data_IF_663911491675
#
_entry.id   IF_663911491675
#
_cell.length_a   1.000
_cell.length_b   1.000
_cell.length_c   1.000
_cell.angle_alpha   90.00
_cell.angle_beta   90.00
_cell.angle_gamma   90.00
#
_symmetry.space_group_name_H-M   'P 1'
#
loop_
_entity.id
_entity.type
_entity.pdbx_description
1 polymer ?
#
# COMPACT_ATOMS: atom_id res chain seq x y z
N UNK A 1 29.61 -9.16 5.90
CA UNK A 1 28.64 -9.20 4.29
C UNK A 1 27.81 -7.94 4.52
N UNK A 2 28.69 -6.65 3.77
CA UNK A 2 27.82 -5.65 3.67
C UNK A 2 26.97 -5.63 2.83
N UNK A 3 25.82 -5.27 3.23
CA UNK A 3 24.94 -4.71 2.58
C UNK A 3 24.75 -3.60 1.54
N UNK A 4 24.55 -3.80 0.46
CA UNK A 4 25.23 -2.87 -0.38
C UNK A 4 23.50 -2.06 -1.28
N UNK A 5 22.64 -0.88 -0.37
CA UNK A 5 21.97 -0.24 -1.04
C UNK A 5 21.97 -0.37 -2.35
N UNK A 6 22.35 -0.13 -3.18
CA UNK A 6 22.35 0.02 -4.79
C UNK A 6 22.34 -1.62 -5.47
N UNK A 7 22.23 -2.60 -4.66
CA UNK A 7 22.00 -3.95 -5.40
C UNK A 7 20.53 -4.40 -4.43
N UNK A 8 19.94 -3.13 -4.13
CA UNK A 8 18.48 -3.92 -4.18
C UNK A 8 18.09 -4.70 -5.38
N UNK A 9 17.27 -6.05 -5.54
CA UNK A 9 16.82 -6.58 -6.67
C UNK A 9 15.75 -5.48 -6.79
N UNK A 10 15.46 -4.36 -7.24
CA UNK A 10 14.63 -3.75 -7.95
C UNK A 10 14.63 -4.81 -9.70
N UNK A 11 13.13 -4.60 -9.93
CA UNK A 11 12.74 -5.10 -10.96
C UNK A 11 13.04 -4.17 -11.80
N UNK A 12 13.81 -3.02 -11.78
CA UNK A 12 14.18 -2.23 -12.78
C UNK A 12 15.69 -2.03 -13.22
N UNK A 13 16.08 -3.32 -12.88
CA UNK A 13 17.64 -3.49 -13.33
C UNK A 13 17.98 -4.44 -14.23
N UNK A 14 16.79 -4.53 -15.20
CA UNK A 14 17.45 -4.99 -16.32
C UNK A 14 17.44 -3.88 -17.81
N UNK A 15 18.74 -3.95 -17.74
CA UNK A 15 19.77 -3.28 -18.78
C UNK A 15 19.24 -2.79 -20.05
N UNK A 16 18.11 -3.81 -20.78
CA UNK A 16 17.66 -3.59 -22.62
C UNK A 16 16.46 -2.31 -22.29
N UNK A 17 17.03 -1.57 -23.19
CA UNK A 17 16.14 -0.70 -23.65
C UNK A 17 14.37 -0.84 -23.47
N UNK A 18 13.79 -0.66 -23.00
CA UNK A 18 12.24 -1.10 -23.06
C UNK A 18 11.61 -0.57 -24.28
N UNK A 19 10.89 -1.39 -24.91
CA UNK A 19 10.53 -1.01 -26.40
C UNK A 19 9.51 -0.49 -26.19
N UNK A 20 9.02 0.93 -26.49
CA UNK A 20 7.46 1.89 -26.49
C UNK A 20 6.80 0.85 -27.34
N UNK A 21 5.84 0.19 -26.27
CA UNK A 21 4.56 -0.23 -26.36
C UNK A 21 3.63 0.89 -26.96
N UNK A 22 2.98 0.75 -28.20
CA UNK A 22 1.66 1.59 -28.33
C UNK A 22 0.71 1.63 -27.60
N UNK A 23 0.14 2.64 -26.70
CA UNK A 23 -0.75 2.33 -26.00
C UNK A 23 -2.09 2.15 -26.61
N UNK A 24 -3.17 1.03 -26.17
CA UNK A 24 -4.48 1.43 -27.04
C UNK A 24 -4.69 2.63 -26.91
N UNK A 25 -5.93 3.18 -28.03
CA UNK A 25 -6.13 4.26 -28.13
C UNK A 25 -7.70 4.68 -27.50
N UNK A 26 -8.02 3.60 -26.59
CA UNK A 26 -9.11 3.55 -25.64
C UNK A 26 -8.61 3.42 -23.89
N UNK A 27 -7.44 3.71 -23.62
CA UNK A 27 -6.76 3.91 -22.57
C UNK A 27 -7.23 5.13 -21.73
N UNK A 28 -8.28 5.45 -21.14
CA UNK A 28 -8.32 6.39 -20.39
C UNK A 28 -7.42 6.81 -19.35
N UNK A 29 -7.12 6.04 -18.61
CA UNK A 29 -6.00 6.44 -17.24
C UNK A 29 -4.50 6.10 -17.87
N UNK A 30 -4.50 7.84 -17.84
CA UNK A 30 -3.05 8.01 -18.27
C UNK A 30 -2.07 8.42 -17.27
N UNK A 31 -0.81 8.07 -16.29
CA UNK A 31 -0.12 8.89 -15.71
C UNK A 31 0.69 10.05 -16.61
N UNK A 32 0.52 11.17 -16.14
CA UNK A 32 1.29 11.89 -16.16
C UNK A 32 2.85 12.15 -15.18
N UNK A 33 3.92 12.08 -15.47
CA UNK A 33 4.94 11.77 -14.46
C UNK A 33 5.86 13.66 -14.89
N UNK A 34 6.13 13.58 -13.74
CA UNK A 34 6.69 15.26 -13.43
C UNK A 34 7.92 14.89 -12.16
N UNK A 35 9.26 16.09 -12.47
CA UNK A 35 10.14 16.48 -11.23
C UNK A 35 9.78 17.28 -11.16
N UNK A 36 9.77 17.57 -9.52
CA UNK A 36 9.29 18.80 -9.05
C UNK A 36 10.52 19.22 -7.57
N UNK A 37 11.78 19.62 -7.65
CA UNK A 37 13.18 20.09 -6.54
C UNK A 37 13.53 18.46 -6.57
N UNK A 38 13.92 17.85 -7.33
CA UNK A 38 14.07 16.70 -7.77
C UNK A 38 14.01 15.28 -7.19
N UNK A 39 12.14 15.69 -6.84
CA UNK A 39 11.12 14.63 -6.26
C UNK A 39 10.55 14.32 -7.32
N UNK A 40 10.42 12.90 -7.76
CA UNK A 40 9.62 12.13 -8.49
C UNK A 40 8.05 12.21 -8.44
N UNK A 41 7.59 12.45 -9.17
CA UNK A 41 5.94 12.35 -9.10
C UNK A 41 5.32 11.61 -9.98
N UNK A 42 4.13 11.48 -10.48
CA UNK A 42 3.13 10.40 -10.71
C UNK A 42 1.87 11.12 -10.63
N UNK A 43 0.76 11.78 -12.08
CA UNK A 43 -0.36 11.96 -11.52
C UNK A 43 -1.09 11.82 -12.68
N UNK A 44 -2.69 11.39 -12.19
CA UNK A 44 -3.69 10.54 -13.14
C UNK A 44 -5.00 11.58 -13.26
N UNK A 45 -6.01 11.90 -14.33
CA UNK A 45 -7.19 12.10 -14.27
C UNK A 45 -8.06 10.90 -13.89
N UNK A 46 -8.92 11.11 -13.74
CA UNK A 46 -10.02 9.81 -12.46
C UNK A 46 -11.57 10.74 -13.37
N UNK A 47 -12.38 9.63 -13.79
CA UNK A 47 -13.31 9.69 -14.28
C UNK A 47 -14.33 10.75 -12.90
N UNK A 48 -15.12 11.56 -13.06
CA UNK A 48 -15.81 12.24 -12.14
C UNK A 48 -16.70 11.69 -11.30
N UNK A 49 -16.81 11.53 -10.23
CA UNK A 49 -17.68 10.80 -9.05
C UNK A 49 -17.14 9.23 -9.10
N UNK A 50 -15.88 8.92 -9.63
CA UNK A 50 -15.26 7.75 -8.94
C UNK A 50 -15.22 7.51 -7.24
N UNK A 51 -14.96 6.79 -6.63
CA UNK A 51 -14.88 6.44 -5.11
C UNK A 51 -13.31 6.44 -4.78
N UNK A 52 -12.89 6.77 -4.16
CA UNK A 52 -11.47 6.02 -4.08
C UNK A 52 -10.58 5.62 -2.86
N UNK A 53 -10.12 4.57 -2.69
CA UNK A 53 -10.06 3.70 -1.57
C UNK A 53 -8.61 3.20 -1.31
N UNK A 54 -7.54 3.24 -0.34
CA UNK A 54 -6.17 3.09 -0.17
C UNK A 54 -5.99 3.63 0.41
N UNK A 55 -4.17 3.42 0.13
CA UNK A 55 -3.01 4.30 1.10
C UNK A 55 -3.14 3.69 2.29
N UNK A 56 -3.49 2.59 2.40
CA UNK A 56 -2.50 1.59 3.64
C UNK A 56 -3.87 2.44 5.02
N UNK A 57 -3.40 2.09 6.35
CA UNK A 57 -3.44 2.20 7.63
C UNK A 57 -3.60 3.72 7.93
N UNK A 58 -4.79 4.36 7.74
CA UNK A 58 -4.96 5.69 8.48
C UNK A 58 -6.51 6.08 9.23
N UNK A 59 -6.78 6.78 9.84
CA UNK A 59 -7.53 7.03 10.60
C UNK A 59 -9.07 7.82 9.73
N UNK A 60 -10.05 7.74 9.89
CA UNK A 60 -11.10 8.72 9.27
C UNK A 60 -11.96 7.40 8.42
N UNK A 61 -12.42 8.02 7.67
CA UNK A 61 -13.78 7.19 6.31
C UNK A 61 -12.91 6.37 5.59
N UNK A 62 -13.60 5.29 4.82
CA UNK A 62 -12.72 4.35 3.74
C UNK A 62 -12.45 5.35 2.75
N UNK A 63 -12.92 6.25 1.95
CA UNK A 63 -13.54 7.06 1.08
C UNK A 63 -12.02 7.94 1.05
N UNK A 64 -11.32 8.01 0.04
CA UNK A 64 -10.25 8.95 0.17
C UNK A 64 -10.35 10.38 -1.12
N UNK A 65 -11.45 10.28 -1.39
CA UNK A 65 -11.60 11.98 -2.15
C UNK A 65 -11.61 12.67 -1.35
N UNK A 66 -11.01 13.52 -1.66
CA UNK A 66 -10.51 15.18 -1.11
C UNK A 66 -9.74 14.69 -0.22
N UNK A 67 -8.80 13.89 -0.16
CA UNK A 67 -7.64 14.04 0.79
C UNK A 67 -6.15 13.27 0.62
N UNK A 68 -5.56 14.07 1.66
CA UNK A 68 -3.77 13.60 1.15
C UNK A 68 -3.57 12.84 2.60
N UNK A 69 -2.47 11.60 2.12
CA UNK A 69 -2.32 10.69 2.86
C UNK A 69 -0.58 10.74 2.67
N UNK A 70 -0.04 10.78 3.75
CA UNK A 70 1.92 10.65 4.07
C UNK A 70 1.94 9.32 3.62
N UNK A 71 2.23 8.35 3.19
CA UNK A 71 2.90 7.25 3.27
C UNK A 71 4.19 7.49 3.61
N UNK A 72 4.21 6.97 5.32
CA UNK A 72 5.54 6.33 5.97
C UNK A 72 5.08 6.46 7.44
N UNK A 73 5.28 5.11 7.76
CA UNK A 73 4.92 4.37 8.59
C UNK A 73 5.66 4.83 9.77
N UNK A 74 4.45 4.99 11.10
CA UNK A 74 4.61 5.59 12.35
C UNK A 74 3.96 5.06 13.56
N UNK A 75 5.26 4.48 14.49
CA UNK A 75 4.38 3.96 15.53
C UNK A 75 3.50 4.91 16.40
N UNK A 76 2.59 5.15 16.15
CA UNK A 76 1.61 5.95 16.99
C UNK A 76 0.42 5.30 17.87
N UNK A 77 1.46 5.34 19.44
CA UNK A 77 0.66 5.15 20.54
C UNK A 77 -0.75 5.96 20.35
N UNK A 78 -1.91 5.25 20.83
CA UNK A 78 -3.26 5.50 21.30
C UNK A 78 -3.34 6.96 20.23
N UNK A 79 -3.44 6.67 18.88
CA UNK A 79 -3.05 8.02 17.81
C UNK A 79 -2.37 9.34 18.27
N UNK A 80 -1.62 9.04 19.36
CA UNK A 80 -1.24 10.57 19.90
C UNK A 80 -0.25 11.46 18.63
N UNK A 81 0.62 10.78 17.78
CA UNK A 81 1.57 11.03 16.90
C UNK A 81 0.32 11.64 15.52
N UNK A 82 0.51 12.80 15.30
CA UNK A 82 -0.52 13.17 14.10
C UNK A 82 -2.37 12.75 14.09
N UNK A 83 -2.77 12.36 15.04
CA UNK A 83 -4.06 12.23 14.83
C UNK A 83 -4.50 10.83 13.97
N UNK A 84 -3.26 10.13 14.11
CA UNK A 84 -3.19 8.86 13.50
C UNK A 84 -3.55 8.65 11.65
N UNK A 85 -2.67 9.81 11.17
CA UNK A 85 -2.93 10.05 9.85
C UNK A 85 -1.73 9.31 9.29
N UNK A 86 -0.65 8.55 9.89
CA UNK A 86 -0.18 8.04 9.84
C UNK A 86 -0.01 6.96 10.93
N UNK A 87 0.19 5.20 10.13
CA UNK A 87 0.16 3.92 11.16
C UNK A 87 0.73 3.19 10.61
N UNK A 88 0.81 2.00 10.88
CA UNK A 88 1.89 1.27 10.82
C UNK A 88 2.21 0.71 9.69
N UNK A 89 1.05 0.68 8.61
CA UNK A 89 1.03 0.45 7.27
C UNK A 89 0.81 1.87 5.74
N UNK A 90 1.79 1.71 5.33
CA UNK A 90 1.65 2.29 3.68
C UNK A 90 1.55 1.89 2.80
N UNK A 91 0.56 1.89 2.07
CA UNK A 91 0.61 1.57 0.16
C UNK A 91 0.41 2.18 -0.29
N UNK A 92 1.21 2.22 -1.40
CA UNK A 92 1.92 3.42 -2.33
C UNK A 92 0.11 2.66 -3.82
N UNK A 93 -0.68 2.89 -3.15
CA UNK A 93 -1.88 1.68 -3.82
C UNK A 93 -3.28 2.54 -3.50
N UNK A 94 -3.98 2.68 -4.47
CA UNK A 94 -5.15 3.10 -4.55
C UNK A 94 -6.37 2.73 -5.33
N UNK A 95 -7.54 2.14 -5.17
CA UNK A 95 -8.20 1.35 -6.25
C UNK A 95 -9.80 2.82 -6.34
N UNK A 96 -10.44 2.84 -7.59
CA UNK A 96 -11.49 3.84 -8.27
C UNK A 96 -12.29 2.97 -8.64
N UNK A 97 -13.53 2.96 -8.07
CA UNK A 97 -14.75 2.55 -7.96
C UNK A 97 -15.48 3.34 -9.28
N UNK A 98 -15.58 3.39 -10.44
CA UNK A 98 -16.77 4.37 -11.44
C UNK A 98 -18.19 3.79 -10.96
N UNK A 99 -18.55 4.94 -11.58
CA UNK A 99 -20.27 5.13 -11.36
C UNK A 99 -21.03 3.59 -12.10
N UNK A 100 -19.98 3.35 -12.76
CA UNK A 100 -21.06 1.88 -13.23
C UNK A 100 -20.53 0.70 -12.47
N UNK A 101 -19.71 0.41 -11.75
CA UNK A 101 -18.93 -0.55 -10.84
C UNK A 101 -18.46 -1.07 -11.69
N UNK A 102 -17.40 -0.47 -12.84
CA UNK A 102 -16.29 -1.12 -13.03
C UNK A 102 -14.91 0.04 -12.62
N UNK A 103 -13.98 -0.53 -11.84
CA UNK A 103 -12.91 -0.27 -10.93
C UNK A 103 -11.38 -0.31 -11.35
N UNK A 104 -10.84 0.27 -10.93
CA UNK A 104 -8.96 0.25 -11.75
C UNK A 104 -8.83 -0.09 -10.01
N UNK A 105 -7.02 -0.07 -10.42
CA UNK A 105 -5.97 -0.12 -9.04
C UNK A 105 -4.94 0.34 -10.07
N UNK A 106 -4.29 1.38 -9.16
CA UNK A 106 -3.28 2.33 -9.53
C UNK A 106 -2.31 1.47 -8.28
N UNK A 107 -0.91 1.23 -8.49
CA UNK A 107 -0.14 0.82 -7.78
C UNK A 107 1.09 1.83 -8.23
N UNK A 108 1.66 2.72 -7.26
CA UNK A 108 3.08 3.68 -7.66
C UNK A 108 4.07 2.48 -7.39
N UNK A 109 4.92 1.89 -7.58
CA UNK A 109 6.28 1.19 -7.16
C UNK A 109 7.46 1.96 -6.60
N UNK A 110 6.96 2.24 -5.96
CA UNK A 110 7.96 3.14 -4.99
C UNK A 110 7.72 2.63 -3.64
N UNK A 111 8.73 2.51 -2.76
CA UNK A 111 8.68 2.24 -1.00
C UNK A 111 9.38 3.51 -0.40
N UNK A 112 9.72 4.98 -1.36
CA UNK A 112 10.14 5.65 -0.22
C UNK A 112 9.16 6.84 0.20
N UNK A 113 8.87 7.39 1.23
CA UNK A 113 8.38 8.14 1.96
C UNK A 113 7.88 9.22 0.70
N UNK A 114 6.39 9.43 0.59
CA UNK A 114 5.46 9.96 -0.32
C UNK A 114 4.39 10.47 -0.02
N UNK A 115 3.67 11.20 -0.82
CA UNK A 115 2.24 11.54 -0.22
C UNK A 115 1.67 11.36 -1.11
N UNK A 116 0.25 10.63 -1.09
CA UNK A 116 -0.58 10.32 -1.61
C UNK A 116 -1.72 11.03 -2.01
N UNK A 117 -2.21 12.28 -2.75
CA UNK A 117 -2.87 12.86 -2.99
C UNK A 117 -4.47 12.57 -3.96
N UNK A 118 -5.93 12.75 -3.83
CA UNK A 118 -6.68 12.48 -4.18
C UNK A 118 -7.89 13.88 -4.38
N UNK A 119 -6.98 14.67 -4.75
CA UNK A 119 -7.82 15.94 -4.79
C UNK A 119 -9.08 16.49 -6.59
N UNK A 120 -9.63 16.81 -6.57
CA UNK A 120 -10.57 17.48 -7.88
C UNK A 120 -10.45 16.38 -8.97
N UNK A 121 -10.83 15.11 -8.85
CA UNK A 121 -10.68 14.50 -10.04
C UNK A 121 -9.39 13.52 -10.41
N UNK A 122 -8.66 13.77 -9.31
CA UNK A 122 -7.09 13.82 -9.72
C UNK A 122 -6.60 12.95 -8.48
N UNK A 123 -5.79 12.25 -9.48
CA UNK A 123 -4.91 10.82 -7.82
C UNK A 123 -3.23 11.55 -8.73
N UNK A 124 -2.51 11.74 -7.46
CA UNK A 124 -1.29 12.03 -7.56
C UNK A 124 -0.41 11.55 -6.24
N UNK A 125 0.69 11.14 -6.72
CA UNK A 125 1.72 10.85 -5.78
C UNK A 125 3.13 11.44 -6.12
N UNK A 126 3.68 11.61 -4.74
CA UNK A 126 4.81 12.82 -4.85
C UNK A 126 5.67 12.00 -3.52
N UNK A 127 6.94 11.56 -4.41
CA UNK A 127 7.80 10.80 -3.77
C UNK A 127 9.13 11.46 -3.37
N UNK A 128 9.67 10.93 -2.09
CA UNK A 128 11.14 11.67 -1.76
C UNK A 128 12.14 11.39 -2.80
N UNK A 129 12.09 10.22 -3.60
CA UNK A 129 12.88 9.25 -3.91
C UNK A 129 12.67 9.25 -5.98
N UNK A 130 13.44 8.49 -6.36
CA UNK A 130 13.79 8.45 -7.77
C UNK A 130 12.20 7.85 -8.60
N UNK A 131 12.19 8.62 -9.63
CA UNK A 131 11.69 8.00 -10.94
C UNK A 131 10.97 6.59 -10.58
N UNK A 132 10.14 6.27 -10.37
CA UNK A 132 9.18 5.06 -10.01
C UNK A 132 7.86 4.54 -11.47
N UNK A 133 7.83 3.26 -11.24
CA UNK A 133 7.02 2.73 -11.99
C UNK A 133 4.95 3.05 -11.76
N UNK A 134 4.25 2.91 -12.96
CA UNK A 134 3.23 3.01 -12.47
C UNK A 134 2.59 2.26 -13.00
N UNK A 135 1.58 0.75 -11.96
CA UNK A 135 1.15 0.01 -12.69
C UNK A 135 -0.61 0.34 -12.61
N UNK A 136 -1.30 0.23 -13.53
CA UNK A 136 -2.53 0.74 -13.64
C UNK A 136 -3.58 -0.97 -13.93
N UNK A 137 -4.65 -1.40 -13.36
CA UNK A 137 -5.10 -3.02 -13.30
C UNK A 137 -6.50 -2.07 -13.32
N UNK A 138 -7.17 -2.42 -15.10
CA UNK A 138 -8.30 -1.81 -15.21
C UNK A 138 -9.31 -3.16 -15.53
N UNK A 139 -10.70 -2.78 -14.88
CA UNK A 139 -11.18 -4.05 -14.51
C UNK A 139 -12.58 -4.14 -14.38
N UNK A 140 -13.64 -4.94 -14.52
CA UNK A 140 -15.36 -4.98 -14.20
C UNK A 140 -15.79 -4.79 -13.23
N UNK A 141 -15.04 -4.68 -11.94
CA UNK A 141 -15.30 -4.81 -10.54
C UNK A 141 -13.66 -4.92 -9.52
N UNK A 142 -14.15 -4.47 -8.91
CA UNK A 142 -13.24 -4.35 -7.27
C UNK A 142 -12.67 -5.60 -7.20
N UNK A 143 -13.43 -6.55 -7.27
CA UNK A 143 -12.93 -7.94 -6.77
C UNK A 143 -12.01 -8.18 -7.89
N UNK A 144 -12.69 -8.05 -9.02
CA UNK A 144 -11.53 -8.20 -10.32
C UNK A 144 -10.03 -7.68 -9.99
N UNK A 145 -10.00 -6.22 -9.60
CA UNK A 145 -9.23 -5.06 -9.41
C UNK A 145 -8.01 -5.76 -8.32
N UNK A 146 -8.21 -6.26 -7.13
CA UNK A 146 -7.58 -7.06 -6.45
C UNK A 146 -7.32 -8.70 -6.82
N UNK A 147 -7.98 -9.20 -7.06
CA UNK A 147 -7.18 -10.50 -7.95
C UNK A 147 -5.90 -10.05 -8.99
N UNK A 148 -6.44 -9.39 -9.84
CA UNK A 148 -5.04 -8.50 -10.78
C UNK A 148 -3.70 -7.71 -9.85
N UNK A 149 -4.37 -7.29 -8.79
CA UNK A 149 -3.43 -6.99 -7.93
C UNK A 149 -2.61 -8.15 -7.28
N UNK A 150 -3.29 -9.06 -6.51
CA UNK A 150 -2.77 -10.58 -6.35
C UNK A 150 -1.71 -11.56 -7.27
N UNK A 151 -1.97 -11.23 -8.29
CA UNK A 151 -1.50 -11.82 -9.93
C UNK A 151 -0.21 -10.77 -10.07
N UNK A 152 0.13 -9.76 -9.91
CA UNK A 152 1.24 -9.01 -9.63
C UNK A 152 2.27 -9.05 -9.09
N UNK A 153 1.16 -9.41 -7.60
CA UNK A 153 2.48 -8.86 -6.16
C UNK A 153 2.71 -9.95 -5.73
N UNK A 154 1.92 -11.40 -6.01
CA UNK A 154 1.45 -12.28 -5.20
C UNK A 154 0.47 -12.07 -4.51
N UNK A 155 0.58 -13.83 -3.72
CA UNK A 155 -0.63 -14.09 -2.55
C UNK A 155 0.27 -14.28 -1.23
N UNK A 156 -0.63 -13.63 -0.15
CA UNK A 156 -0.03 -14.38 0.87
C UNK A 156 -0.04 -15.89 1.17
N UNK A 157 1.39 -16.87 2.06
CA UNK A 157 0.88 -18.51 1.85
C UNK A 157 -0.59 -18.35 2.95
N UNK A 158 -0.76 -19.61 2.94
CA UNK A 158 -1.69 -20.06 4.15
C UNK A 158 -1.38 -20.28 5.35
N UNK A 159 -1.83 -18.86 6.44
CA UNK A 159 -1.08 -19.83 7.73
C UNK A 159 -1.81 -20.54 8.69
N UNK A 160 -1.20 -21.09 9.32
CA UNK A 160 -1.45 -22.62 9.94
C UNK A 160 -2.89 -22.02 10.68
N UNK A 161 -3.55 -23.08 11.09
CA UNK A 161 -4.85 -22.88 12.08
C UNK A 161 -4.42 -21.94 13.48
N UNK A 162 -3.68 -22.53 14.06
CA UNK A 162 -3.13 -21.68 15.40
C UNK A 162 -2.97 -20.41 15.36
N UNK A 163 -2.40 -19.37 13.94
CA UNK A 163 -1.68 -18.59 13.60
C UNK A 163 -3.05 -17.71 13.70
N UNK A 164 -4.23 -18.43 13.91
CA UNK A 164 -5.69 -17.58 13.36
C UNK A 164 -6.08 -17.47 14.72
N UNK A 165 -6.17 -17.55 15.74
CA UNK A 165 -5.96 -17.77 17.11
C UNK A 165 -6.10 -16.56 17.99
N UNK A 166 -6.54 -16.74 19.25
CA UNK A 166 -5.97 -15.62 20.00
C UNK A 166 -4.79 -15.15 20.13
N UNK A 167 -4.39 -14.00 19.99
CA UNK A 167 -2.85 -13.05 20.25
C UNK A 167 -3.04 -12.34 21.05
N UNK A 168 -1.70 -12.78 22.47
CA UNK A 168 -1.21 -12.21 23.14
C UNK A 168 -0.52 -11.35 22.83
N UNK A 169 -0.68 -9.75 23.42
CA UNK A 169 0.76 -8.89 23.15
C UNK A 169 0.36 -8.18 24.40
N UNK A 170 1.61 -6.95 25.08
CA UNK A 170 1.09 -6.26 25.72
C UNK A 170 2.65 -5.41 25.92
N UNK A 171 2.91 -4.40 25.93
CA UNK A 171 4.02 -3.56 26.19
C UNK A 171 5.00 -4.26 27.05
N UNK A 172 6.14 -5.01 26.87
CA UNK A 172 7.19 -6.02 27.29
C UNK A 172 6.74 -7.25 28.45
N UNK A 173 7.43 -7.90 27.73
CA UNK A 173 7.64 -9.55 28.41
C UNK A 173 9.12 -9.84 29.25
N UNK A 174 9.11 -9.36 30.43
CA UNK A 174 10.51 -9.38 30.91
C UNK A 174 10.58 -10.42 32.04
N UNK A 175 11.30 -11.41 32.55
CA UNK A 175 12.42 -12.07 31.55
C UNK A 175 11.22 -12.76 31.11
N UNK A 176 12.26 -13.99 30.23
CA UNK A 176 11.88 -14.54 29.54
C UNK A 176 11.23 -16.01 29.94
N UNK A 177 11.63 -15.77 31.36
CA UNK A 177 10.39 -17.01 32.07
C UNK A 177 9.31 -16.43 32.60
N UNK A 178 8.89 -15.47 32.31
CA UNK A 178 6.95 -14.84 32.09
C UNK A 178 6.74 -15.04 31.28
N UNK A 179 7.31 -15.50 29.67
CA UNK A 179 6.53 -16.10 28.56
C UNK A 179 6.82 -17.28 28.54
N UNK A 180 7.12 -17.98 29.10
CA UNK A 180 6.93 -19.12 29.30
C UNK A 180 5.32 -19.21 30.40
N UNK A 181 5.57 -18.64 31.31
CA UNK A 181 4.73 -18.63 32.36
C UNK A 181 3.31 -18.10 32.03
N UNK A 182 3.18 -17.43 30.90
CA UNK A 182 2.22 -17.32 29.81
C UNK A 182 1.38 -18.48 29.08
N UNK A 183 2.50 -18.63 28.60
CA UNK A 183 2.65 -20.21 27.22
C UNK A 183 1.81 -21.33 28.11
N UNK A 184 2.33 -21.13 29.19
CA UNK A 184 2.09 -22.38 30.17
C UNK A 184 0.54 -22.21 30.54
N UNK A 185 0.34 -21.03 31.16
CA UNK A 185 -1.14 -20.75 31.77
C UNK A 185 -2.41 -20.57 30.27
N UNK A 186 -1.95 -20.11 29.63
CA UNK A 186 -2.98 -20.72 28.45
C UNK A 186 -3.14 -21.80 27.81
N UNK A 187 -2.19 -23.00 27.96
CA UNK A 187 -2.38 -24.40 27.83
C UNK A 187 -3.00 -25.02 29.30
N UNK A 188 -2.78 -24.80 30.87
CA UNK A 188 -3.22 -25.05 31.88
C UNK A 188 -4.80 -25.03 31.54
N UNK A 189 -5.53 -23.70 30.86
CA UNK A 189 -6.71 -22.94 31.40
C UNK A 189 -7.30 -23.15 30.11
N UNK A 190 -6.54 -24.39 29.37
CA UNK A 190 -7.35 -24.51 27.99
C UNK A 190 -8.03 -23.51 26.76
N UNK A 191 -7.13 -22.17 27.28
CA UNK A 191 -7.56 -20.89 26.31
C UNK A 191 -6.51 -21.49 24.83
N UNK A 192 -7.36 -21.85 23.39
CA UNK A 192 -6.58 -22.00 22.34
C UNK A 192 -5.94 -20.22 21.98
N UNK A 193 -4.80 -20.45 21.71
CA UNK A 193 -3.87 -19.34 21.21
C UNK A 193 -2.71 -19.97 20.18
#
# INVERSE_FOLDING_TARGET
TGYDAKKIPSFALQSEPRKKGELASNWTLMPEFFLNDGKAGASLAVPEGTSLYGGGEVTGTLLRNGKTIKLWNTDSGAYGVDGGKRLYQSHPWIMGVRKDGTSFGILFDTTWKAELSSMDDKIELRSEGELFRVFIIDRESPQAVVKGLSELIGTMPMIPRWAMGYQQCRFSYSPDSRVLEIADNFRERRIPC
#
